data_IF_965684682787
#
_entry.id   IF_965684682787
#
_cell.length_a   1.000
_cell.length_b   1.000
_cell.length_c   1.000
_cell.angle_alpha   90.00
_cell.angle_beta   90.00
_cell.angle_gamma   90.00
#
_symmetry.space_group_name_H-M   'P 1'
#
loop_
_entity.id
_entity.type
_entity.pdbx_description
1 polymer ?
#
# COMPACT_ATOMS: atom_id res chain seq x y z
N UNK A 1 -4.52 -20.24 -15.88
CA UNK A 1 -5.29 -19.22 -15.20
C UNK A 1 -5.41 -19.08 -13.40
N UNK A 2 -5.41 -17.94 -12.78
CA UNK A 2 -5.47 -18.18 -11.01
C UNK A 2 -6.73 -17.75 -10.77
N UNK A 3 -7.18 -18.41 -9.86
CA UNK A 3 -8.27 -18.30 -8.98
C UNK A 3 -8.73 -17.94 -7.55
N UNK A 4 -9.29 -17.29 -7.35
CA UNK A 4 -9.76 -17.01 -5.66
C UNK A 4 -11.21 -17.99 -4.76
N UNK A 5 -11.20 -18.70 -3.88
CA UNK A 5 -13.18 -18.93 -3.23
C UNK A 5 -12.41 -18.71 -2.24
N UNK A 6 -13.94 -17.27 -1.83
CA UNK A 6 -13.83 -17.35 -0.07
C UNK A 6 -14.80 -18.11 0.46
N UNK A 7 -15.05 -19.56 -0.05
CA UNK A 7 -16.11 -20.01 0.41
C UNK A 7 -15.93 -21.71 0.41
N UNK A 8 -14.39 -21.70 0.59
CA UNK A 8 -14.07 -23.25 0.56
C UNK A 8 -13.77 -23.91 -0.53
N UNK A 9 -13.87 -23.56 -1.84
CA UNK A 9 -13.92 -23.67 -3.27
C UNK A 9 -15.34 -24.03 -3.98
N UNK A 10 -16.76 -23.85 -3.32
CA UNK A 10 -17.88 -23.84 -3.59
C UNK A 10 -18.36 -22.52 -4.69
N UNK A 11 -17.36 -21.53 -4.80
CA UNK A 11 -17.31 -20.54 -5.80
C UNK A 11 -16.10 -19.92 -6.38
N UNK A 12 -15.58 -19.85 -7.19
CA UNK A 12 -14.60 -19.20 -7.91
C UNK A 12 -14.29 -17.95 -8.64
N UNK A 13 -13.69 -17.13 -8.24
CA UNK A 13 -13.31 -15.76 -9.38
C UNK A 13 -12.17 -15.74 -9.69
N UNK A 14 -11.86 -15.70 -11.05
CA UNK A 14 -10.34 -15.59 -11.99
C UNK A 14 -9.83 -14.01 -11.77
N UNK A 15 -8.73 -14.28 -10.63
CA UNK A 15 -8.04 -12.57 -10.43
C UNK A 15 -6.79 -12.72 -11.10
N UNK A 16 -6.22 -13.35 -11.75
CA UNK A 16 -5.10 -13.47 -12.84
C UNK A 16 -5.41 -14.52 -14.47
N UNK A 17 -4.95 -13.95 -15.61
CA UNK A 17 -4.50 -14.71 -16.28
C UNK A 17 -3.23 -14.77 -17.27
N UNK A 18 -2.44 -15.53 -17.34
CA UNK A 18 -1.18 -15.34 -18.04
C UNK A 18 -1.15 -16.54 -19.38
N UNK A 19 -0.53 -16.02 -20.03
CA UNK A 19 -0.26 -16.04 -21.55
C UNK A 19 -1.69 -16.58 -22.40
N UNK A 20 -1.27 -17.09 -23.77
CA UNK A 20 -0.29 -17.49 -24.43
C UNK A 20 1.02 -16.05 -24.80
N UNK A 21 0.23 -14.90 -24.76
CA UNK A 21 1.14 -14.10 -25.25
C UNK A 21 1.44 -12.96 -24.56
N UNK A 22 1.19 -13.22 -23.45
CA UNK A 22 1.71 -12.37 -22.55
C UNK A 22 3.22 -12.50 -22.09
N UNK A 23 3.78 -11.40 -21.23
CA UNK A 23 5.63 -11.71 -21.02
C UNK A 23 5.55 -12.64 -20.14
N UNK A 24 4.58 -13.24 -19.49
CA UNK A 24 4.65 -14.18 -18.81
C UNK A 24 4.61 -15.48 -19.53
N UNK A 25 4.45 -16.18 -20.75
CA UNK A 25 5.02 -16.92 -21.74
C UNK A 25 6.88 -16.95 -21.89
N UNK A 26 6.82 -16.17 -21.94
CA UNK A 26 8.58 -15.84 -22.00
C UNK A 26 9.28 -16.57 -21.70
N UNK A 27 9.32 -17.01 -20.54
CA UNK A 27 10.35 -17.95 -19.14
C UNK A 27 11.01 -16.89 -18.36
N UNK A 28 11.67 -17.81 -17.48
CA UNK A 28 11.79 -16.54 -16.13
C UNK A 28 11.04 -17.13 -15.12
N UNK A 29 11.18 -16.75 -13.71
CA UNK A 29 10.48 -15.95 -12.23
C UNK A 29 10.15 -14.61 -12.29
N UNK A 30 8.73 -14.71 -12.80
CA UNK A 30 8.22 -13.33 -12.46
C UNK A 30 7.45 -13.50 -11.21
N UNK A 31 7.60 -12.35 -10.66
CA UNK A 31 6.39 -11.45 -9.18
C UNK A 31 5.16 -11.72 -9.66
N UNK A 32 4.50 -11.97 -9.03
CA UNK A 32 2.82 -11.52 -9.22
C UNK A 32 2.37 -11.21 -7.79
N UNK A 33 1.37 -10.35 -7.63
CA UNK A 33 0.29 -10.23 -6.33
C UNK A 33 -0.45 -9.92 -6.27
N UNK A 34 -1.73 -10.13 -5.84
CA UNK A 34 -3.26 -9.78 -5.97
C UNK A 34 -3.45 -9.06 -4.41
N UNK A 35 -4.12 -8.06 -4.24
CA UNK A 35 -4.93 -7.49 -3.63
C UNK A 35 -6.00 -8.26 -2.91
N UNK A 36 -6.10 -9.19 -1.59
CA UNK A 36 -7.42 -9.94 -1.70
C UNK A 36 -8.19 -8.99 -1.39
N UNK A 37 -8.42 -7.54 -0.71
CA UNK A 37 -9.35 -6.99 -0.12
C UNK A 37 -9.96 -6.23 -1.36
N UNK A 38 -9.69 -5.93 -2.88
CA UNK A 38 -9.89 -5.52 -3.72
C UNK A 38 -11.30 -6.73 -4.47
N UNK A 39 -11.07 -7.91 -4.19
CA UNK A 39 -11.74 -8.66 -4.82
C UNK A 39 -12.90 -9.74 -4.01
N UNK A 40 -12.14 -9.87 -3.03
CA UNK A 40 -13.53 -10.28 -1.70
C UNK A 40 -12.80 -10.09 -0.32
N UNK A 41 -13.56 -10.07 0.37
CA UNK A 41 -13.19 -10.60 1.98
C UNK A 41 -12.50 -12.20 1.85
N UNK A 42 -11.21 -11.68 3.23
CA UNK A 42 -10.65 -12.53 3.51
C UNK A 42 -11.71 -13.98 4.52
N UNK A 43 -11.35 -15.03 4.31
CA UNK A 43 -12.36 -15.91 5.30
C UNK A 43 -11.14 -17.00 5.53
N UNK A 44 -11.83 -17.53 6.50
CA UNK A 44 -10.93 -18.39 7.26
C UNK A 44 -10.62 -20.12 6.04
N UNK A 45 -11.42 -20.61 4.97
CA UNK A 45 -12.05 -21.15 4.23
C UNK A 45 -11.20 -20.93 2.87
N UNK A 46 -10.45 -19.82 2.59
CA UNK A 46 -10.08 -19.55 1.25
C UNK A 46 -9.59 -20.22 1.09
N UNK A 47 -9.30 -20.77 -0.94
CA UNK A 47 -8.66 -21.15 -1.66
C UNK A 47 -8.11 -20.45 -2.65
N UNK A 48 -6.61 -20.95 -3.08
CA UNK A 48 -6.24 -20.49 -4.16
C UNK A 48 -6.02 -21.66 -4.94
N UNK A 49 -6.35 -21.45 -6.72
CA UNK A 49 -6.31 -22.28 -8.09
C UNK A 49 -5.41 -21.76 -8.81
N UNK A 50 -4.62 -22.34 -9.45
CA UNK A 50 -3.79 -21.96 -10.21
C UNK A 50 -3.84 -23.22 -11.27
N UNK A 51 -4.11 -23.16 -12.66
CA UNK A 51 -4.43 -23.93 -13.91
C UNK A 51 -3.45 -23.16 -14.72
N UNK A 52 -2.28 -24.74 -15.07
CA UNK A 52 -2.11 -24.48 -16.40
C UNK A 52 -2.82 -25.32 -17.43
N UNK A 53 -3.04 -24.78 -18.69
CA UNK A 53 -4.42 -25.61 -19.77
C UNK A 53 -3.90 -25.38 -21.40
N UNK A 54 -3.80 -26.27 -21.69
CA UNK A 54 -3.00 -26.84 -23.03
C UNK A 54 -4.32 -26.67 -24.17
N UNK A 55 -4.99 -25.98 -24.40
CA UNK A 55 -6.15 -25.41 -24.61
C UNK A 55 -6.00 -25.48 -26.29
N UNK A 56 -5.07 -25.08 -27.06
CA UNK A 56 -4.35 -24.99 -28.02
C UNK A 56 -3.93 -26.18 -28.82
N UNK A 57 -4.24 -26.75 -29.72
CA UNK A 57 -3.81 -27.55 -30.88
C UNK A 57 -2.13 -27.54 -30.72
N UNK A 58 -1.94 -28.81 -30.13
CA UNK A 58 -0.05 -29.13 -30.01
C UNK A 58 0.58 -28.07 -28.92
N UNK A 59 -0.18 -27.55 -28.06
CA UNK A 59 0.40 -27.00 -27.13
C UNK A 59 1.00 -27.91 -25.83
N UNK A 60 2.04 -27.38 -25.20
CA UNK A 60 3.22 -27.94 -24.54
C UNK A 60 3.32 -26.85 -23.51
N UNK A 61 2.29 -26.75 -22.48
CA UNK A 61 2.08 -26.28 -21.07
C UNK A 61 2.55 -26.88 -20.10
N UNK A 62 4.02 -25.83 -19.29
CA UNK A 62 4.52 -25.53 -18.27
C UNK A 62 4.65 -24.96 -17.74
N UNK A 63 4.45 -24.43 -16.29
CA UNK A 63 4.70 -23.54 -15.21
C UNK A 63 4.82 -24.08 -13.95
N UNK A 64 5.76 -23.37 -13.15
CA UNK A 64 5.48 -23.72 -11.66
C UNK A 64 5.39 -22.38 -10.99
N UNK A 65 5.13 -22.41 -9.69
CA UNK A 65 5.19 -21.31 -8.91
C UNK A 65 5.47 -21.87 -7.84
N UNK A 66 6.39 -20.54 -7.00
CA UNK A 66 7.39 -20.63 -5.85
C UNK A 66 7.14 -19.63 -4.83
N UNK A 67 7.49 -19.32 -3.64
CA UNK A 67 7.25 -17.88 -2.66
C UNK A 67 5.80 -17.63 -3.21
N UNK A 68 4.80 -18.79 -2.69
CA UNK A 68 3.27 -18.23 -2.62
C UNK A 68 3.21 -18.11 -0.97
N UNK A 69 3.32 -16.49 -0.74
CA UNK A 69 2.89 -16.26 0.28
C UNK A 69 1.99 -15.65 0.51
N UNK A 70 0.88 -15.59 1.66
CA UNK A 70 -0.05 -14.42 2.21
C UNK A 70 0.18 -13.43 3.22
N UNK A 71 0.01 -12.50 3.23
CA UNK A 71 0.23 -11.12 4.26
C UNK A 71 -0.74 -10.45 4.05
N UNK A 72 -1.57 -10.75 6.04
CA UNK A 72 -2.23 -9.65 6.20
C UNK A 72 -1.92 -8.42 6.63
N UNK A 73 -2.69 -7.52 5.79
CA UNK A 73 -1.88 -5.74 5.98
C UNK A 73 -2.92 -5.36 6.80
N UNK A 74 -4.10 -5.98 7.49
CA UNK A 74 -4.84 -5.86 8.25
C UNK A 74 -4.15 -5.24 9.59
N UNK A 75 -4.05 -4.52 11.12
CA UNK A 75 -4.05 -4.49 12.07
C UNK A 75 -3.17 -5.85 12.50
N UNK A 76 -2.51 -6.15 12.38
CA UNK A 76 -1.38 -7.18 13.45
C UNK A 76 -1.55 -7.02 14.65
N UNK A 77 -0.98 -7.25 15.72
CA UNK A 77 -0.49 -6.81 16.88
C UNK A 77 0.51 -6.06 16.64
N UNK A 78 0.70 -5.00 16.80
CA UNK A 78 1.90 -3.99 16.69
C UNK A 78 1.76 -2.73 15.62
N UNK A 79 0.32 -2.68 15.07
CA UNK A 79 0.01 -1.19 14.13
C UNK A 79 -1.04 -0.44 14.98
N UNK A 80 -0.70 0.53 15.09
CA UNK A 80 -1.51 1.78 15.67
C UNK A 80 -2.41 2.52 15.39
N UNK A 81 -3.21 3.16 15.72
CA UNK A 81 -4.60 3.44 14.75
C UNK A 81 -5.29 3.04 13.76
N UNK A 82 -6.47 3.99 13.47
CA UNK A 82 -7.81 3.37 12.34
C UNK A 82 -7.17 3.51 10.79
N UNK A 83 -7.28 2.61 9.85
CA UNK A 83 -6.80 2.91 8.45
C UNK A 83 -8.27 3.01 7.63
N UNK A 84 -8.11 4.95 6.59
CA UNK A 84 -8.86 4.94 6.12
C UNK A 84 -8.62 5.06 4.61
N UNK A 85 -9.58 5.88 3.86
CA UNK A 85 -9.20 5.92 2.31
C UNK A 85 -8.36 5.00 1.92
N UNK A 86 -9.18 3.84 1.91
CA UNK A 86 -8.55 2.61 1.37
C UNK A 86 -9.83 1.48 0.39
N UNK A 87 -9.50 1.19 -0.32
CA UNK A 87 -8.10 0.86 -0.72
C UNK A 87 -7.76 2.66 -1.65
N UNK A 88 -6.47 2.47 -1.76
CA UNK A 88 -5.85 3.97 -2.63
C UNK A 88 -5.84 3.40 -3.78
N UNK A 89 -5.43 4.47 -4.86
CA UNK A 89 -5.69 3.98 -6.30
C UNK A 89 -4.82 3.54 -6.90
N UNK A 90 -4.82 2.88 -7.65
CA UNK A 90 -4.00 1.99 -8.05
C UNK A 90 -2.59 2.64 -9.00
N UNK A 91 -1.12 2.46 -8.59
CA UNK A 91 -0.27 3.27 -9.14
C UNK A 91 0.22 2.53 -10.48
N UNK A 92 1.48 2.53 -10.79
CA UNK A 92 2.16 1.90 -11.93
C UNK A 92 2.53 1.18 -11.81
N UNK A 93 2.90 0.23 -10.77
CA UNK A 93 2.81 -1.13 -10.22
C UNK A 93 1.60 -2.23 -10.15
N UNK A 94 0.37 -1.26 -10.81
CA UNK A 94 -1.04 -1.79 -10.94
C UNK A 94 -1.40 -2.38 -9.62
N UNK A 95 -0.45 -1.86 -8.74
CA UNK A 95 -1.18 -1.89 -6.81
C UNK A 95 -1.70 -0.98 -5.89
N UNK A 96 -2.39 -1.02 -5.54
CA UNK A 96 -3.14 -0.07 -4.64
C UNK A 96 -1.69 0.01 -3.11
N UNK A 97 -1.27 1.05 -3.04
CA UNK A 97 0.04 1.58 -2.10
C UNK A 97 -1.06 1.38 -0.86
N UNK A 98 -0.39 0.71 0.36
CA UNK A 98 -0.74 0.91 2.11
C UNK A 98 0.29 1.81 2.41
N UNK A 99 -0.41 2.21 3.32
CA UNK A 99 0.62 3.00 5.18
C UNK A 99 -0.46 1.97 6.41
N UNK A 100 0.75 1.62 7.23
CA UNK A 100 0.85 1.64 8.22
C UNK A 100 1.28 2.54 9.56
N UNK A 101 0.87 2.22 10.66
CA UNK A 101 1.73 2.93 11.62
C UNK A 101 1.93 2.24 12.99
N UNK A 102 3.55 1.93 13.24
CA UNK A 102 3.43 0.91 14.51
C UNK A 102 4.22 2.02 15.77
N UNK A 103 4.54 1.30 16.99
CA UNK A 103 4.99 1.43 18.24
C UNK A 103 4.21 2.34 19.04
N UNK A 104 3.83 3.26 19.25
CA UNK A 104 2.90 3.76 20.66
C UNK A 104 2.43 4.73 20.10
N UNK A 105 0.83 5.04 20.82
CA UNK A 105 0.05 5.45 20.81
C UNK A 105 0.06 6.69 21.89
N UNK A 106 1.11 6.57 23.38
CA UNK A 106 1.05 7.37 24.09
C UNK A 106 2.17 8.34 23.36
N UNK A 107 1.97 9.85 23.08
CA UNK A 107 2.64 10.98 22.52
C UNK A 107 4.11 11.01 23.72
N UNK A 108 4.02 10.61 24.88
CA UNK A 108 5.61 11.11 25.42
C UNK A 108 6.32 9.99 25.55
N UNK A 109 6.14 8.81 24.95
CA UNK A 109 7.32 7.92 24.45
C UNK A 109 7.40 8.17 23.26
N UNK A 110 7.00 9.10 22.37
CA UNK A 110 7.74 9.68 20.82
C UNK A 110 8.45 8.50 20.71
N UNK A 111 7.52 7.07 20.16
CA UNK A 111 8.43 6.05 19.34
C UNK A 111 6.73 5.41 18.66
N UNK A 112 6.81 6.49 16.93
CA UNK A 112 6.16 5.79 16.07
C UNK A 112 6.76 6.03 14.84
N UNK A 113 6.50 4.86 14.21
CA UNK A 113 6.55 4.74 12.87
C UNK A 113 6.12 4.59 11.68
N UNK A 114 6.02 4.92 10.79
CA UNK A 114 5.59 4.99 9.43
C UNK A 114 6.15 3.92 8.50
N UNK A 115 5.25 3.12 8.02
CA UNK A 115 5.70 2.24 6.76
C UNK A 115 4.71 2.65 5.85
N UNK A 116 4.67 2.17 4.40
CA UNK A 116 4.48 2.51 3.22
C UNK A 116 4.80 1.21 2.54
N UNK A 117 3.96 0.54 1.83
CA UNK A 117 4.60 -0.96 0.66
C UNK A 117 3.84 -0.63 -0.55
N UNK A 118 3.99 -1.19 -1.45
CA UNK A 118 3.25 -1.57 -2.99
C UNK A 118 3.29 -0.59 -3.51
N UNK A 119 3.89 0.45 -3.33
CA UNK A 119 4.11 1.86 -4.45
C UNK A 119 4.75 1.77 -5.39
N UNK A 120 4.74 2.19 -6.29
CA UNK A 120 5.81 2.78 -8.08
C UNK A 120 7.74 2.07 -7.34
N UNK A 121 8.19 1.33 -7.77
CA UNK A 121 9.32 0.86 -7.69
C UNK A 121 10.13 2.13 -7.90
N UNK A 122 11.75 2.08 -7.47
CA UNK A 122 12.53 3.22 -8.15
C UNK A 122 12.62 4.94 -7.78
N UNK A 123 11.29 4.84 -6.82
CA UNK A 123 10.58 6.15 -7.07
C UNK A 123 10.73 6.96 -5.55
N UNK A 124 11.04 8.06 -5.45
CA UNK A 124 11.12 9.42 -4.60
C UNK A 124 9.92 9.26 -3.57
N UNK A 125 9.30 9.29 -2.50
CA UNK A 125 8.72 10.06 -2.05
C UNK A 125 8.49 10.46 -0.55
N UNK A 126 7.24 10.47 0.66
CA UNK A 126 7.75 11.67 1.57
C UNK A 126 6.00 11.33 2.19
N UNK A 127 6.03 11.33 3.54
CA UNK A 127 4.96 10.87 4.56
C UNK A 127 4.30 12.35 4.55
N UNK A 128 3.11 12.48 4.74
CA UNK A 128 2.72 13.62 4.98
C UNK A 128 1.57 13.65 6.06
N UNK A 129 1.04 14.64 6.83
CA UNK A 129 -0.01 14.27 8.01
C UNK A 129 -0.88 15.55 7.96
N UNK A 130 -1.48 15.65 9.00
CA UNK A 130 -2.72 16.25 9.26
C UNK A 130 -3.50 16.18 10.42
N UNK A 131 -4.38 16.90 10.81
CA UNK A 131 -5.47 17.11 12.01
C UNK A 131 -6.96 16.67 11.71
N UNK A 132 -7.23 16.51 10.43
CA UNK A 132 -8.33 16.53 10.01
C UNK A 132 -8.59 15.19 8.63
N UNK A 133 -9.08 14.60 8.56
CA UNK A 133 -9.42 14.02 7.25
C UNK A 133 -9.77 14.63 5.57
N UNK A 134 -9.33 14.17 4.44
CA UNK A 134 -9.70 14.55 3.46
C UNK A 134 -9.59 13.99 2.32
N UNK A 135 -10.19 15.18 1.50
CA UNK A 135 -10.79 14.12 -0.06
C UNK A 135 -10.81 15.10 -1.27
N UNK A 136 -9.02 15.45 -1.48
CA UNK A 136 -9.09 16.37 -2.86
C UNK A 136 -8.05 15.45 -3.50
N UNK A 137 -8.35 15.11 -4.97
CA UNK A 137 -7.47 15.23 -5.57
C UNK A 137 -6.24 16.30 -6.15
N UNK A 138 -4.83 16.45 -5.87
CA UNK A 138 -4.40 17.34 -6.02
C UNK A 138 -3.81 17.04 -7.71
N UNK A 139 -3.54 18.62 -8.29
CA UNK A 139 -3.03 19.00 -9.85
C UNK A 139 -1.94 17.84 -9.96
N UNK A 140 -1.45 16.86 -11.20
CA UNK A 140 -0.28 16.06 -11.23
C UNK A 140 -0.21 15.01 -10.25
N UNK A 141 -1.34 14.36 -9.37
CA UNK A 141 -1.53 13.08 -9.19
C UNK A 141 -2.72 12.40 -9.93
N UNK A 142 -2.42 11.54 -9.54
CA UNK A 142 -3.95 10.48 -10.08
C UNK A 142 -4.43 10.14 -8.65
N UNK A 143 -3.59 9.95 -7.69
CA UNK A 143 -4.66 9.41 -6.14
C UNK A 143 -5.05 10.79 -5.61
N UNK A 144 -5.46 10.12 -4.38
CA UNK A 144 -6.58 10.72 -3.74
C UNK A 144 -5.64 11.26 -2.17
N UNK A 145 -5.81 12.58 -2.23
CA UNK A 145 -4.96 13.25 -0.93
C UNK A 145 -6.13 13.29 0.77
N UNK A 146 -6.13 12.25 1.60
CA UNK A 146 -6.81 12.02 2.08
C UNK A 146 -6.27 12.31 3.71
N UNK A 147 -5.30 13.33 3.77
CA UNK A 147 -5.20 14.00 5.00
C UNK A 147 -5.18 15.49 4.62
N UNK A 148 -5.99 16.43 6.04
CA UNK A 148 -6.07 17.50 6.05
C UNK A 148 -6.03 18.38 7.08
N UNK A 149 -6.88 19.69 7.25
CA UNK A 149 -6.34 20.40 8.60
C UNK A 149 -4.80 20.80 8.66
N UNK A 150 -3.90 20.68 9.76
CA UNK A 150 -3.01 21.19 9.66
C UNK A 150 -2.07 20.51 8.70
N UNK A 151 -2.02 20.61 7.78
CA UNK A 151 -0.87 19.81 6.43
C UNK A 151 0.26 20.02 6.72
N UNK A 152 1.25 18.73 6.83
CA UNK A 152 2.28 18.73 7.02
C UNK A 152 3.23 17.81 6.28
N UNK A 153 4.58 17.89 6.00
CA UNK A 153 5.13 17.04 5.18
C UNK A 153 6.48 16.80 5.74
N UNK A 154 6.78 15.68 5.89
CA UNK A 154 7.97 15.39 5.87
C UNK A 154 8.84 15.00 4.93
N UNK A 155 9.61 16.35 4.75
CA UNK A 155 10.48 16.26 3.43
C UNK A 155 12.17 17.11 4.02
N UNK A 156 12.72 17.26 5.07
CA UNK A 156 13.56 17.49 5.64
C UNK A 156 14.65 16.47 5.09
N UNK A 157 15.75 17.14 5.40
CA UNK A 157 17.34 15.88 5.78
C UNK A 157 16.78 14.88 6.35
N UNK A 158 16.79 13.40 5.40
CA UNK A 158 16.47 12.29 6.46
C UNK A 158 15.34 11.65 6.15
N UNK A 159 13.96 12.58 6.18
CA UNK A 159 12.41 12.04 6.07
C UNK A 159 12.38 12.04 4.41
N UNK A 160 13.18 12.24 3.53
CA UNK A 160 12.43 11.55 2.16
C UNK A 160 12.87 10.16 1.92
N UNK A 161 11.92 9.48 1.35
CA UNK A 161 12.83 7.73 1.53
C UNK A 161 12.45 7.48 0.18
N UNK A 162 13.29 6.54 -0.71
CA UNK A 162 13.47 5.99 -1.92
C UNK A 162 12.95 4.56 -1.76
N UNK A 163 12.01 4.22 -2.37
CA UNK A 163 11.13 2.99 -2.79
C UNK A 163 12.05 1.87 -3.09
N UNK A 164 13.05 1.88 -4.22
CA UNK A 164 13.85 0.78 -4.50
C UNK A 164 13.23 -0.35 -5.29
N UNK A 165 13.86 -1.25 -4.94
CA UNK A 165 13.23 -2.32 -5.89
C UNK A 165 12.10 -3.27 -5.37
N UNK A 166 11.78 -3.06 -3.95
CA UNK A 166 10.80 -3.54 -3.02
C UNK A 166 9.70 -2.68 -2.93
N UNK A 167 9.38 -1.43 -3.17
CA UNK A 167 8.12 -0.53 -3.60
C UNK A 167 7.81 -0.16 -2.13
N UNK A 168 8.83 0.18 -1.34
CA UNK A 168 8.44 0.44 0.12
C UNK A 168 9.83 1.62 0.86
N UNK A 169 8.65 2.22 1.90
CA UNK A 169 9.65 3.50 2.43
C UNK A 169 9.37 3.33 3.61
N UNK A 170 9.94 4.02 4.46
CA UNK A 170 9.68 4.05 6.30
C UNK A 170 10.03 5.25 6.67
N UNK A 171 9.68 5.50 7.74
CA UNK A 171 10.62 6.92 8.64
C UNK A 171 9.70 7.30 10.18
N UNK A 172 10.71 7.03 10.92
CA UNK A 172 10.24 7.56 12.52
C UNK A 172 9.97 8.80 12.28
N UNK A 173 9.27 8.64 13.29
CA UNK A 173 8.57 10.38 13.75
C UNK A 173 9.08 10.56 14.58
N UNK A 174 9.70 11.95 14.89
CA UNK A 174 9.73 12.77 15.83
C UNK A 174 8.33 13.50 16.11
N UNK A 175 7.19 12.82 17.29
CA UNK A 175 6.32 13.55 17.61
C UNK A 175 6.51 15.08 18.23
N UNK A 176 7.36 15.57 18.70
CA UNK A 176 8.10 16.36 19.16
C UNK A 176 8.19 17.72 18.02
N UNK A 177 8.23 17.08 17.05
CA UNK A 177 8.74 18.13 15.76
C UNK A 177 7.77 18.24 15.03
N UNK A 178 6.75 17.74 14.96
CA UNK A 178 5.75 17.46 13.82
C UNK A 178 5.95 18.39 12.66
N UNK A 179 5.68 18.64 11.38
CA UNK A 179 5.45 19.66 10.28
C UNK A 179 3.99 20.11 10.11
N UNK A 180 3.87 21.38 10.31
CA UNK A 180 2.35 21.78 9.70
C UNK A 180 2.80 22.64 8.99
N UNK A 181 1.72 23.25 7.89
CA UNK A 181 1.88 24.61 6.85
C UNK A 181 2.38 26.05 7.63
N UNK A 182 2.21 25.55 9.06
CA UNK A 182 2.95 26.94 10.08
C UNK A 182 3.75 26.59 10.54
N UNK A 183 4.41 26.11 10.53
CA UNK A 183 5.77 25.59 11.27
C UNK A 183 5.95 24.31 11.59
N UNK A 184 6.76 23.89 13.17
CA UNK A 184 6.65 22.77 13.79
C UNK A 184 5.68 22.54 14.90
N UNK A 185 5.40 21.96 15.35
CA UNK A 185 4.51 21.45 16.68
C UNK A 185 5.13 20.15 17.12
N UNK A 186 4.84 20.07 18.36
CA UNK A 186 4.30 18.97 18.96
C UNK A 186 3.13 17.72 19.15
N UNK A 187 3.03 16.70 18.69
CA UNK A 187 1.89 16.26 18.96
C UNK A 187 1.45 16.12 20.60
N UNK A 188 0.51 15.95 21.26
CA UNK A 188 0.46 15.78 22.56
C UNK A 188 -0.90 15.09 22.74
N UNK A 189 -0.93 14.44 24.01
CA UNK A 189 -1.76 13.66 24.77
C UNK A 189 -3.39 13.95 24.36
N UNK A 190 -4.21 12.98 23.82
CA UNK A 190 -5.70 13.74 23.67
C UNK A 190 -6.08 14.05 21.97
N UNK A 191 -4.97 14.25 21.32
CA UNK A 191 -5.37 14.63 19.42
C UNK A 191 -5.25 13.33 18.83
N UNK A 192 -5.84 13.51 18.13
CA UNK A 192 -5.84 12.89 16.41
C UNK A 192 -5.11 13.13 15.69
N UNK A 193 -4.28 12.20 14.97
CA UNK A 193 -3.88 12.92 13.89
C UNK A 193 -3.07 12.01 12.93
N UNK A 194 -3.49 12.51 11.47
CA UNK A 194 -3.68 11.43 10.22
C UNK A 194 -2.50 11.76 9.46
N UNK A 195 -1.76 10.11 8.63
CA UNK A 195 -0.74 10.57 8.15
C UNK A 195 -1.08 9.51 6.54
N UNK A 196 -0.38 10.04 5.69
CA UNK A 196 -0.93 9.23 4.09
C UNK A 196 1.13 9.11 3.74
N UNK A 197 1.24 8.47 3.14
CA UNK A 197 2.39 8.55 1.88
C UNK A 197 2.40 9.28 0.73
N UNK A 198 2.97 10.05 0.19
CA UNK A 198 3.01 10.81 -1.19
C UNK A 198 4.26 10.05 -2.34
N UNK A 199 3.82 9.66 -3.13
CA UNK A 199 5.18 9.36 -4.18
C UNK A 199 5.12 9.59 -5.41
N UNK A 200 6.19 9.55 -6.03
CA UNK A 200 6.24 10.18 -7.51
C UNK A 200 5.51 8.34 -8.52
N UNK A 201 5.10 8.83 -9.54
CA UNK A 201 4.47 7.48 -10.03
C UNK A 201 4.68 7.95 -11.64
N UNK A 202 4.67 6.78 -12.45
CA UNK A 202 4.89 7.15 -14.26
C UNK A 202 3.90 6.17 -14.86
N UNK A 203 2.47 6.85 -15.15
CA UNK A 203 1.31 6.16 -15.57
C UNK A 203 0.47 7.03 -16.22
N UNK A 204 0.01 6.84 -17.95
CA UNK A 204 1.47 6.71 -18.36
C UNK A 204 2.46 7.69 -18.65
N UNK A 205 2.22 8.62 -18.36
CA UNK A 205 3.24 9.86 -17.80
C UNK A 205 3.76 9.91 -16.54
N UNK A 206 4.30 11.24 -16.32
CA UNK A 206 5.09 11.49 -14.82
C UNK A 206 3.76 11.63 -14.60
N UNK A 207 4.21 11.44 -13.31
CA UNK A 207 3.17 11.82 -12.13
C UNK A 207 2.83 11.74 -10.03
N UNK A 208 2.25 11.35 -9.44
CA UNK A 208 2.31 11.32 -8.62
C UNK A 208 0.93 10.55 -7.98
N UNK A 209 1.49 9.51 -7.17
CA UNK A 209 0.39 9.10 -6.48
C UNK A 209 0.05 8.90 -4.81
N UNK A 210 -0.79 8.46 -4.06
CA UNK A 210 -0.94 8.35 -2.30
C UNK A 210 -0.78 6.68 -2.15
N UNK A 211 -0.30 6.37 -1.11
CA UNK A 211 -1.09 5.58 -0.56
C UNK A 211 -2.80 5.36 0.00
N UNK A 212 -3.16 4.68 1.04
CA UNK A 212 -4.25 5.25 1.51
C UNK A 212 -3.83 5.84 2.73
N UNK A 213 -4.48 5.93 4.00
CA UNK A 213 -4.51 6.86 5.16
C UNK A 213 -4.43 6.38 6.84
N UNK A 214 -4.08 6.72 7.48
CA UNK A 214 -4.07 5.97 8.59
C UNK A 214 -4.46 7.27 9.44
N UNK A 215 -5.00 6.96 10.67
CA UNK A 215 -5.64 7.53 11.48
C UNK A 215 -5.45 7.43 13.27
N UNK A 216 -4.41 8.01 14.32
CA UNK A 216 -4.28 7.71 14.72
C UNK A 216 -4.47 8.76 15.96
N UNK A 217 -5.19 8.45 17.08
CA UNK A 217 -5.01 9.06 18.46
C UNK A 217 -3.97 8.51 19.54
N UNK A 218 -3.53 9.95 19.92
CA UNK A 218 -2.66 9.68 21.27
C UNK A 218 -3.35 9.92 22.52
N UNK A 219 -2.50 8.83 23.62
CA UNK A 219 -3.20 9.61 24.66
C UNK A 219 -2.18 9.97 25.78
#
# INVERSE_FOLDING_TARGET
TVSLSGDGGATWTVVDTMGPATADSNGGWIQHAVFLNAIMTPTSNMQLRWVASDLGSGSIVEAALDDVEGTNLGPSAGFIGTRYCSPALPNSSMFPSFINAYGSENAALNNVTLSATLMAYNQFGIFLNGTAQGSVVPAGSQGNLCVSGALGRYNRMGEIFYTGQTGSGSLTLDLTNTPTNSGTVSILSGQTWTFQAWFRDNNPGSTSNFSDAVSVTFY
#
